data_IF_018082215240
#
_entry.id   IF_018082215240
#
_cell.length_a   1.000
_cell.length_b   1.000
_cell.length_c   1.000
_cell.angle_alpha   90.00
_cell.angle_beta   90.00
_cell.angle_gamma   90.00
#
_symmetry.space_group_name_H-M   'P 1'
#
loop_
_entity.id
_entity.type
_entity.pdbx_description
1 polymer ?
#
# COMPACT_ATOMS: atom_id res chain seq x y z
N UNK A 1 -15.82 -20.06 -7.89
CA UNK A 1 -15.47 -19.21 -6.17
C UNK A 1 -16.84 -18.56 -5.96
N UNK A 2 -17.19 -18.93 -5.09
CA UNK A 2 -18.34 -18.49 -4.43
C UNK A 2 -18.86 -17.16 -3.73
N UNK A 3 -20.11 -16.91 -4.14
CA UNK A 3 -20.70 -15.34 -3.53
C UNK A 3 -20.36 -14.91 -2.30
N UNK A 4 -20.17 -15.22 -1.06
CA UNK A 4 -20.24 -15.48 0.12
C UNK A 4 -18.72 -14.61 0.60
N UNK A 5 -17.84 -15.16 -0.40
CA UNK A 5 -16.34 -14.54 0.23
C UNK A 5 -16.58 -12.77 -0.62
N UNK A 6 -17.01 -12.65 -1.99
CA UNK A 6 -17.17 -11.29 -2.55
C UNK A 6 -18.34 -10.03 -1.31
N UNK A 7 -19.49 -10.70 -0.83
CA UNK A 7 -20.25 -9.95 -0.05
C UNK A 7 -19.04 -9.66 1.19
N UNK A 8 -18.31 -10.62 1.71
CA UNK A 8 -17.33 -10.50 3.21
C UNK A 8 -16.55 -9.14 3.13
N UNK A 9 -15.67 -9.19 1.60
CA UNK A 9 -14.62 -8.15 1.23
C UNK A 9 -15.35 -6.75 1.22
N UNK A 10 -16.49 -6.73 0.04
CA UNK A 10 -17.58 -5.72 0.07
C UNK A 10 -17.94 -4.95 1.56
N UNK A 11 -18.19 -6.00 2.16
CA UNK A 11 -18.93 -5.15 3.83
C UNK A 11 -17.49 -4.82 4.19
N UNK A 12 -16.38 -5.09 3.88
CA UNK A 12 -14.87 -4.61 4.70
C UNK A 12 -14.54 -3.55 4.13
N UNK A 13 -14.90 -2.59 2.92
CA UNK A 13 -14.85 -1.83 2.14
C UNK A 13 -14.87 -0.55 3.22
N UNK A 14 -15.67 -0.21 3.81
CA UNK A 14 -15.35 0.70 4.96
C UNK A 14 -14.51 1.08 5.62
N UNK A 15 -13.96 -0.42 6.15
CA UNK A 15 -13.22 -0.55 7.45
C UNK A 15 -11.26 -0.35 6.42
N UNK A 16 -11.10 -0.61 5.26
CA UNK A 16 -10.53 -0.63 4.13
C UNK A 16 -9.91 1.10 4.18
N UNK A 17 -11.06 1.94 3.89
CA UNK A 17 -10.61 3.26 3.55
C UNK A 17 -10.47 3.98 4.89
N UNK A 18 -10.93 3.45 6.23
CA UNK A 18 -10.59 4.14 7.21
C UNK A 18 -9.55 3.71 7.48
N UNK A 19 -8.93 2.51 7.14
CA UNK A 19 -7.19 2.02 7.54
C UNK A 19 -6.55 2.89 6.57
N UNK A 20 -6.65 2.99 5.20
CA UNK A 20 -6.27 4.17 4.27
C UNK A 20 -6.03 5.54 4.68
N UNK A 21 -6.75 5.45 5.06
CA UNK A 21 -7.27 7.22 5.53
C UNK A 21 -6.39 7.55 6.65
N UNK A 22 -6.38 6.39 7.57
CA UNK A 22 -5.57 6.72 9.18
C UNK A 22 -3.81 6.16 8.63
N UNK A 23 -3.45 5.52 7.78
CA UNK A 23 -2.17 5.13 7.81
C UNK A 23 -0.91 6.13 6.74
N UNK A 24 -2.21 7.36 6.76
CA UNK A 24 -1.93 8.44 5.67
C UNK A 24 -1.52 9.58 6.67
N UNK A 25 -2.54 9.07 7.92
CA UNK A 25 -2.76 10.45 9.01
C UNK A 25 -1.15 10.98 9.65
N UNK A 26 -0.23 10.50 9.05
CA UNK A 26 1.17 10.89 9.96
C UNK A 26 1.99 11.91 8.39
N UNK A 27 2.83 12.68 8.58
CA UNK A 27 3.57 12.43 7.39
C UNK A 27 4.56 11.62 6.91
N UNK A 28 4.36 10.25 7.67
CA UNK A 28 5.38 9.37 7.24
C UNK A 28 4.99 8.33 6.57
N UNK A 29 5.24 7.41 5.78
CA UNK A 29 4.38 6.04 5.09
C UNK A 29 5.67 5.44 4.64
N UNK A 30 5.59 4.22 4.70
CA UNK A 30 6.15 3.39 3.76
C UNK A 30 5.74 2.26 2.94
N UNK A 31 6.50 2.44 1.51
CA UNK A 31 5.84 1.67 0.40
C UNK A 31 6.45 0.67 -0.20
N UNK A 32 5.83 -0.69 0.00
CA UNK A 32 6.89 -1.53 -1.07
C UNK A 32 5.86 -1.89 -2.44
N UNK A 33 6.72 -1.96 -3.46
CA UNK A 33 5.95 -2.34 -4.64
C UNK A 33 6.91 -3.60 -4.89
N UNK A 34 5.93 -4.79 -4.96
CA UNK A 34 6.22 -6.18 -5.65
C UNK A 34 5.16 -6.78 -6.21
N UNK A 35 6.29 -7.06 -7.83
CA UNK A 35 5.68 -7.86 -8.93
C UNK A 35 5.28 -9.24 -8.76
N UNK A 36 3.78 -9.24 -8.95
CA UNK A 36 3.54 -10.82 -9.07
C UNK A 36 3.05 -11.62 -10.19
N UNK A 37 3.14 -12.42 -10.66
CA UNK A 37 2.48 -13.36 -11.93
C UNK A 37 1.14 -13.47 -11.51
N UNK A 38 -0.06 -13.63 -12.39
CA UNK A 38 -1.06 -13.59 -12.49
C UNK A 38 -1.53 -14.43 -13.36
N UNK A 39 -2.36 -15.25 -13.61
CA UNK A 39 -3.34 -16.07 -14.34
C UNK A 39 -4.01 -15.21 -15.32
N UNK A 40 -3.83 -15.12 -16.88
CA UNK A 40 -4.89 -14.03 -17.38
C UNK A 40 -6.08 -15.33 -17.89
N UNK A 41 -7.41 -15.04 -16.95
CA UNK A 41 -8.49 -15.51 -17.62
C UNK A 41 -8.55 -15.72 -19.14
N UNK A 42 -8.64 -16.60 -19.80
CA UNK A 42 -9.28 -16.78 -21.27
C UNK A 42 -7.87 -16.69 -22.40
N UNK A 43 -6.44 -16.64 -21.90
CA UNK A 43 -5.15 -16.37 -22.88
C UNK A 43 -3.82 -17.23 -22.19
N UNK A 44 -3.49 -17.90 -22.89
CA UNK A 44 -2.27 -18.92 -22.33
C UNK A 44 -0.88 -17.93 -22.01
N UNK A 45 -0.73 -18.25 -20.64
CA UNK A 45 0.29 -17.34 -19.86
C UNK A 45 0.42 -16.55 -18.66
N UNK A 46 0.92 -15.79 -17.71
CA UNK A 46 0.65 -15.22 -16.96
C UNK A 46 1.03 -13.70 -17.29
N UNK A 47 0.26 -12.87 -16.89
CA UNK A 47 0.16 -11.31 -16.53
C UNK A 47 1.50 -11.19 -15.34
N UNK A 48 2.06 -9.86 -15.55
CA UNK A 48 2.71 -9.27 -14.28
C UNK A 48 1.73 -8.45 -13.91
N UNK A 49 1.14 -8.60 -12.46
CA UNK A 49 0.58 -7.36 -11.75
C UNK A 49 1.50 -6.78 -10.73
N UNK A 50 0.65 -5.87 -9.98
CA UNK A 50 1.89 -5.27 -8.82
C UNK A 50 0.92 -5.48 -7.67
N UNK A 51 1.25 -5.32 -6.58
CA UNK A 51 1.23 -6.00 -4.89
C UNK A 51 1.55 -4.45 -4.67
N UNK A 52 0.95 -3.43 -4.15
CA UNK A 52 1.23 -2.56 -3.33
C UNK A 52 1.03 -3.05 -1.59
N UNK A 53 2.23 -2.33 -0.82
CA UNK A 53 2.18 -2.44 0.31
C UNK A 53 2.55 -1.39 1.29
N UNK A 54 1.26 -0.72 1.84
CA UNK A 54 1.69 0.64 2.06
C UNK A 54 1.45 0.38 4.15
N UNK A 55 2.80 1.01 5.05
CA UNK A 55 2.93 0.69 5.90
C UNK A 55 2.95 2.44 6.59
N UNK A 56 1.69 2.64 7.48
CA UNK A 56 1.52 3.93 7.77
C UNK A 56 0.87 3.75 9.38
N UNK A 57 0.54 5.31 9.84
CA UNK A 57 -0.10 5.58 11.48
C UNK A 57 0.76 6.06 12.12
N UNK A 58 0.48 6.44 13.33
CA UNK A 58 0.65 6.85 14.53
C UNK A 58 2.52 6.19 14.66
N UNK A 59 2.23 5.09 15.04
CA UNK A 59 3.62 4.06 14.95
C UNK A 59 4.07 3.13 14.15
N UNK A 60 3.43 3.00 12.75
CA UNK A 60 3.58 2.59 11.68
C UNK A 60 2.88 1.01 11.58
N UNK A 61 2.14 0.93 12.33
CA UNK A 61 1.28 -0.33 12.68
C UNK A 61 0.20 -0.86 11.49
N UNK A 62 -0.25 -0.03 11.06
CA UNK A 62 -1.23 0.05 10.02
C UNK A 62 -0.95 -0.34 8.06
N UNK A 63 -1.06 -1.75 8.35
CA UNK A 63 -0.33 -2.02 7.00
C UNK A 63 -1.43 -2.61 5.97
N UNK A 64 -1.32 -1.67 4.90
CA UNK A 64 -3.17 -1.78 3.64
C UNK A 64 -1.79 -2.29 2.43
N UNK A 65 -3.04 -2.58 2.05
CA UNK A 65 -2.53 -4.18 0.32
C UNK A 65 -3.46 -3.44 -0.15
N UNK A 66 -2.66 -3.45 -1.65
CA UNK A 66 -3.51 -2.58 -2.92
C UNK A 66 -2.88 -3.42 -4.28
N UNK A 67 -3.89 -3.63 -4.88
CA UNK A 67 -3.16 -4.10 -6.34
C UNK A 67 -3.77 -4.33 -7.62
N UNK A 68 -2.59 -3.91 -8.64
CA UNK A 68 -2.90 -3.64 -9.87
C UNK A 68 -2.37 -4.47 -11.09
N UNK A 69 -3.47 -4.66 -12.07
CA UNK A 69 -3.18 -5.63 -13.15
C UNK A 69 -2.51 -5.01 -14.18
N UNK A 70 -1.77 -4.12 -13.98
CA UNK A 70 -0.61 -3.58 -14.91
C UNK A 70 0.36 -2.85 -13.85
N UNK A 71 1.23 -2.20 -14.71
CA UNK A 71 2.87 -1.77 -14.17
C UNK A 71 2.45 0.09 -14.26
N UNK A 72 1.31 0.07 -14.37
CA UNK A 72 0.73 1.88 -14.46
C UNK A 72 1.33 2.19 -12.82
N UNK A 73 1.41 3.22 -12.97
CA UNK A 73 1.80 4.38 -11.50
C UNK A 73 0.37 4.60 -10.83
N UNK A 74 -0.67 4.30 -12.05
CA UNK A 74 -2.10 4.95 -11.09
C UNK A 74 -2.23 4.38 -9.85
N UNK A 75 -1.94 3.41 -9.26
CA UNK A 75 -2.27 2.44 -8.12
C UNK A 75 -1.51 3.32 -7.09
N UNK A 76 -0.60 3.41 -6.94
CA UNK A 76 0.22 5.03 -6.11
C UNK A 76 -0.06 5.73 -5.89
N UNK A 77 -0.58 6.50 -7.22
CA UNK A 77 -1.02 8.06 -7.27
C UNK A 77 -2.71 7.98 -6.70
N UNK A 78 -3.32 7.02 -7.10
CA UNK A 78 -4.71 7.45 -6.22
C UNK A 78 -4.38 7.29 -4.82
N UNK A 79 -3.34 6.14 -4.06
CA UNK A 79 -3.67 5.85 -2.83
C UNK A 79 -2.97 7.33 -2.29
N UNK A 80 -1.58 8.04 -2.87
CA UNK A 80 -1.20 8.94 -1.92
C UNK A 80 -1.75 10.39 -2.40
N UNK A 81 -2.59 10.62 -3.46
CA UNK A 81 -3.52 11.68 -4.25
C UNK A 81 -3.03 12.71 -2.91
N UNK A 82 -3.64 12.22 -1.81
CA UNK A 82 -3.93 13.82 -1.18
C UNK A 82 -3.10 13.83 0.22
N UNK A 83 -2.38 12.66 0.41
CA UNK A 83 -0.88 12.56 0.91
C UNK A 83 -0.50 13.83 1.43
N UNK A 84 0.36 14.52 2.54
CA UNK A 84 0.65 15.65 2.89
C UNK A 84 2.22 14.83 3.64
N UNK A 85 3.11 14.30 2.50
CA UNK A 85 4.61 13.61 3.13
C UNK A 85 5.18 14.52 3.72
N UNK A 86 5.85 14.38 4.73
CA UNK A 86 7.41 15.06 5.09
C UNK A 86 8.54 14.65 3.49
N UNK A 87 9.26 15.72 3.47
CA UNK A 87 10.60 14.97 2.93
C UNK A 87 10.89 13.52 3.26
N UNK A 88 11.62 12.80 2.54
CA UNK A 88 12.16 11.71 3.01
C UNK A 88 13.57 12.23 3.70
N UNK A 89 14.33 13.19 3.15
CA UNK A 89 15.71 13.64 4.02
C UNK A 89 15.30 14.45 5.40
N UNK A 90 14.10 14.83 5.45
CA UNK A 90 13.71 15.37 6.85
C UNK A 90 13.60 14.57 7.76
N UNK A 91 13.07 12.88 7.31
CA UNK A 91 12.81 12.07 8.25
C UNK A 91 13.73 11.38 8.80
N UNK A 92 14.47 11.24 7.75
CA UNK A 92 15.77 10.30 7.96
C UNK A 92 16.93 11.34 9.05
N UNK A 93 16.36 12.12 9.19
CA UNK A 93 17.19 13.41 10.07
C UNK A 93 16.63 13.82 11.17
N UNK A 94 15.26 13.45 11.12
CA UNK A 94 14.52 13.58 12.54
C UNK A 94 14.27 13.01 12.97
N UNK A 95 14.98 11.13 12.69
CA UNK A 95 15.24 10.47 13.22
C UNK A 95 16.30 10.47 14.45
N UNK A 96 16.23 9.78 15.63
CA UNK A 96 16.88 9.97 16.61
C UNK A 96 18.28 8.98 16.41
N UNK A 97 19.39 9.96 15.66
CA UNK A 97 20.16 8.62 15.26
C UNK A 97 21.25 8.51 16.11
N UNK A 98 20.40 7.34 17.30
CA UNK A 98 21.74 6.65 18.07
C UNK A 98 21.81 5.22 17.66
N UNK A 99 22.73 4.70 17.19
CA UNK A 99 24.15 4.05 17.05
C UNK A 99 23.85 3.28 15.45
N UNK A 100 23.93 3.61 14.77
CA UNK A 100 24.60 2.94 13.52
C UNK A 100 26.29 2.92 13.24
N UNK A 101 26.91 3.35 14.07
CA UNK A 101 27.99 2.96 13.85
C UNK A 101 28.70 2.16 15.10
N UNK A 102 28.84 1.10 14.26
CA UNK A 102 29.92 -0.21 14.53
C UNK A 102 31.06 -0.62 13.45
#
# INVERSE_FOLDING_TARGET
MWDWESQVAESLIPLLDLMKKESLSTGVALSDDTPIRLLSPGQPGSQTGRMWVSLGGKNLDLCVYDFTRNRGREGPILFFKNYKSIDALTFVSALPCHKLRG
#
